data_IF_673723225272
#
_entry.id   IF_673723225272
#
_cell.length_a   1.000
_cell.length_b   1.000
_cell.length_c   1.000
_cell.angle_alpha   90.00
_cell.angle_beta   90.00
_cell.angle_gamma   90.00
#
_symmetry.space_group_name_H-M   'P 1'
#
loop_
_entity.id
_entity.type
_entity.pdbx_description
1 polymer ?
#
# COMPACT_ATOMS: atom_id res chain seq x y z
N UNK A 1 -9.47 11.91 8.60
CA UNK A 1 -10.00 11.57 7.56
C UNK A 1 -11.48 12.30 7.31
N UNK A 2 -11.94 13.32 6.06
CA UNK A 2 -13.31 13.76 5.77
C UNK A 2 -14.41 12.82 6.48
N UNK A 3 -14.04 11.72 6.76
CA UNK A 3 -15.34 10.66 6.65
C UNK A 3 -15.61 10.37 8.55
N UNK A 4 -15.00 10.77 9.56
CA UNK A 4 -14.89 10.34 10.31
C UNK A 4 -15.46 11.72 11.73
N UNK A 5 -16.70 11.82 12.18
CA UNK A 5 -17.57 12.65 13.09
C UNK A 5 -17.22 12.54 14.35
N UNK A 6 -17.22 13.37 14.99
CA UNK A 6 -17.22 13.00 16.65
C UNK A 6 -18.21 13.03 17.34
N UNK A 7 -18.35 12.24 18.08
CA UNK A 7 -19.71 12.02 18.78
C UNK A 7 -19.62 11.44 20.03
N UNK A 8 -20.79 11.01 20.89
CA UNK A 8 -20.81 10.14 21.91
C UNK A 8 -19.54 9.40 22.71
N UNK A 9 -19.34 8.29 22.04
CA UNK A 9 -18.22 7.45 21.83
C UNK A 9 -17.05 7.50 20.74
N UNK A 10 -16.71 8.56 20.31
CA UNK A 10 -15.72 9.00 19.23
C UNK A 10 -15.40 10.38 19.32
N UNK A 11 -13.77 10.50 19.71
CA UNK A 11 -13.05 11.96 19.82
C UNK A 11 -11.52 11.52 18.89
N UNK A 12 -11.89 12.45 18.24
CA UNK A 12 -10.44 12.61 17.32
C UNK A 12 -9.28 13.46 17.71
N UNK A 13 -8.32 12.96 17.49
CA UNK A 13 -6.89 13.58 18.02
C UNK A 13 -6.00 13.39 16.69
N UNK A 14 -6.18 14.90 16.38
CA UNK A 14 -5.66 15.29 14.78
C UNK A 14 -4.08 15.45 15.63
N UNK A 15 -2.94 15.56 14.55
CA UNK A 15 -1.83 16.04 14.72
C UNK A 15 -0.70 14.30 15.31
N UNK A 16 0.63 15.05 14.80
CA UNK A 16 2.02 14.21 15.23
C UNK A 16 2.00 14.05 16.75
N UNK A 17 2.56 13.07 17.36
CA UNK A 17 2.72 13.22 18.90
C UNK A 17 3.88 12.54 18.61
N UNK A 18 5.04 12.92 19.48
CA UNK A 18 6.01 12.30 19.64
C UNK A 18 6.05 11.07 21.01
N UNK A 19 6.59 10.12 21.25
CA UNK A 19 6.86 9.36 22.31
C UNK A 19 6.14 10.13 23.54
N UNK A 20 6.71 11.15 23.99
CA UNK A 20 6.01 11.65 25.34
C UNK A 20 5.04 12.22 25.41
N UNK A 21 4.55 12.31 24.11
CA UNK A 21 3.20 13.29 24.06
C UNK A 21 1.97 11.99 23.92
N UNK A 22 2.24 10.82 23.32
CA UNK A 22 1.68 9.82 22.98
C UNK A 22 1.78 9.22 24.56
N UNK A 23 2.66 8.72 25.55
CA UNK A 23 2.52 8.58 26.81
C UNK A 23 1.40 9.29 27.59
N UNK A 24 1.28 10.38 27.58
CA UNK A 24 0.56 11.44 28.53
C UNK A 24 -0.68 11.84 27.85
N UNK A 25 -0.74 11.60 26.70
CA UNK A 25 -2.20 11.09 26.14
C UNK A 25 -2.94 9.45 26.83
N UNK A 26 -2.22 8.95 26.57
CA UNK A 26 -2.52 7.47 27.19
C UNK A 26 -2.79 7.22 28.66
N UNK A 27 -2.20 8.09 29.44
CA UNK A 27 -2.48 8.54 31.02
C UNK A 27 -3.72 9.04 31.30
N UNK A 28 -3.94 10.23 30.30
CA UNK A 28 -5.07 10.54 30.37
C UNK A 28 -6.41 9.78 30.17
N UNK A 29 -6.44 8.83 28.65
CA UNK A 29 -7.40 8.22 28.59
C UNK A 29 -7.45 7.18 29.21
N UNK A 30 -6.61 6.57 29.90
CA UNK A 30 -6.49 4.82 30.78
C UNK A 30 -7.36 4.42 29.93
N UNK A 31 -7.04 3.59 28.27
CA UNK A 31 -7.76 3.04 27.43
C UNK A 31 -7.36 1.27 27.80
N UNK A 32 -8.12 0.74 27.80
CA UNK A 32 -8.30 -0.39 27.78
C UNK A 32 -7.54 -1.59 27.33
N UNK A 33 -7.59 -1.11 25.72
CA UNK A 33 -6.92 -1.55 24.74
C UNK A 33 -6.41 -0.62 23.91
N UNK A 34 -4.80 -0.45 23.31
CA UNK A 34 -4.25 0.35 22.71
C UNK A 34 -4.60 -0.49 21.01
N UNK A 35 -5.25 -0.06 19.75
CA UNK A 35 -5.15 -0.74 18.45
C UNK A 35 -3.98 0.21 17.65
N UNK A 36 -2.75 -0.61 17.31
CA UNK A 36 -2.21 0.27 16.18
C UNK A 36 -2.40 -0.33 14.91
N UNK A 37 -3.15 0.89 14.24
CA UNK A 37 -3.94 0.53 12.34
C UNK A 37 -3.25 1.21 12.06
N UNK A 38 -1.34 1.98 12.48
CA UNK A 38 -1.07 2.38 11.72
C UNK A 38 -0.59 1.63 9.92
N UNK A 39 0.15 2.93 8.83
CA UNK A 39 0.44 2.42 7.35
C UNK A 39 1.63 0.96 8.08
N UNK A 40 1.68 -0.04 7.47
CA UNK A 40 3.20 -0.74 7.95
C UNK A 40 4.41 0.14 7.50
N UNK A 41 4.78 1.00 6.76
CA UNK A 41 5.58 2.23 6.55
C UNK A 41 5.78 2.88 7.75
N UNK A 42 5.15 3.25 8.08
CA UNK A 42 5.47 3.95 9.34
C UNK A 42 5.79 3.57 10.73
N UNK A 43 7.09 2.92 10.56
CA UNK A 43 7.86 2.71 11.36
C UNK A 43 7.95 3.26 12.51
N UNK A 44 8.21 4.61 12.50
CA UNK A 44 8.65 5.46 13.87
C UNK A 44 7.66 5.54 14.90
N UNK A 45 5.91 5.74 13.96
CA UNK A 45 5.08 5.81 14.86
C UNK A 45 4.74 4.69 15.25
N UNK A 46 4.74 3.44 14.89
CA UNK A 46 4.12 2.59 15.73
C UNK A 46 5.69 1.79 16.43
N UNK A 47 6.61 2.40 16.57
CA UNK A 47 7.47 2.38 17.48
C UNK A 47 7.37 2.91 18.94
N UNK A 48 7.00 4.57 18.38
CA UNK A 48 6.46 5.07 19.25
C UNK A 48 5.32 4.72 20.19
N UNK A 49 4.14 4.38 19.67
CA UNK A 49 3.39 4.10 20.41
C UNK A 49 3.15 2.70 21.03
N UNK A 50 3.76 1.28 20.41
CA UNK A 50 4.63 0.27 21.07
C UNK A 50 5.39 0.49 22.52
N UNK A 51 6.21 1.87 22.51
CA UNK A 51 7.40 2.31 23.61
C UNK A 51 6.19 3.18 24.74
N UNK A 52 5.54 3.38 24.04
CA UNK A 52 4.16 4.38 25.09
C UNK A 52 3.59 3.46 25.67
N UNK A 53 3.36 2.16 25.13
CA UNK A 53 2.18 1.50 26.07
C UNK A 53 3.16 0.87 26.82
N UNK A 54 4.20 0.06 26.48
CA UNK A 54 5.24 -0.60 27.63
C UNK A 54 4.96 0.27 28.96
N UNK A 55 5.96 1.48 28.30
CA UNK A 55 6.08 2.60 29.85
C UNK A 55 4.97 2.73 30.60
N UNK A 56 3.63 2.80 30.49
CA UNK A 56 2.51 2.92 30.49
C UNK A 56 2.08 2.09 31.27
N UNK A 57 2.04 0.75 30.74
CA UNK A 57 1.32 -0.01 30.91
C UNK A 57 0.02 -0.65 30.34
N UNK A 58 -0.25 0.01 29.57
CA UNK A 58 -1.47 -0.27 28.59
C UNK A 58 -0.82 -1.40 27.60
N UNK A 59 -2.37 -1.96 27.55
CA UNK A 59 -2.46 -3.44 26.61
C UNK A 59 -2.32 -2.95 25.12
N UNK A 60 -1.17 -3.52 23.90
CA UNK A 60 -0.94 -3.13 22.59
C UNK A 60 -1.60 -3.95 21.75
N UNK A 61 -1.98 -3.88 20.74
CA UNK A 61 -2.65 -4.68 19.66
C UNK A 61 -2.31 -4.02 18.23
N UNK A 62 -1.25 -4.95 17.30
CA UNK A 62 -0.91 -4.39 15.90
C UNK A 62 -1.91 -4.71 15.08
N UNK A 63 -2.56 -4.02 14.26
CA UNK A 63 -3.85 -4.45 13.47
C UNK A 63 -3.08 -4.28 11.84
N UNK A 64 -2.67 -5.68 11.34
CA UNK A 64 -2.34 -5.84 10.48
C UNK A 64 -3.52 -5.22 9.23
N UNK A 65 -3.00 -4.40 8.04
CA UNK A 65 -4.41 -4.92 6.98
C UNK A 65 -4.04 -5.50 6.09
N UNK A 66 -4.84 -6.74 5.67
CA UNK A 66 -4.74 -7.66 4.56
C UNK A 66 -3.83 -7.74 3.56
N UNK A 67 -2.72 -8.04 3.18
CA UNK A 67 -1.75 -7.56 2.20
C UNK A 67 -2.89 -8.02 0.88
N UNK A 68 -2.63 -6.72 0.26
CA UNK A 68 -3.56 -6.54 -0.89
C UNK A 68 -3.24 -7.71 -1.94
N UNK A 69 -4.16 -8.04 -2.68
CA UNK A 69 -4.26 -9.05 -3.34
C UNK A 69 -3.31 -9.41 -4.58
N UNK A 70 -2.05 -8.15 -4.62
CA UNK A 70 -1.23 -7.89 -5.20
C UNK A 70 0.32 -8.47 -4.85
N UNK A 71 0.65 -9.03 -3.81
CA UNK A 71 1.99 -9.46 -3.51
C UNK A 71 2.42 -10.64 -4.09
N UNK A 72 1.48 -11.95 -4.95
CA UNK A 72 2.00 -12.66 -5.60
C UNK A 72 2.39 -12.10 -7.07
N UNK A 73 2.20 -10.51 -7.44
CA UNK A 73 2.47 -9.97 -8.68
C UNK A 73 3.14 -8.73 -8.31
N UNK A 74 3.69 -8.43 -7.84
CA UNK A 74 4.80 -7.65 -7.25
C UNK A 74 5.89 -7.62 -6.65
N UNK A 75 6.83 -7.74 -6.69
CA UNK A 75 8.32 -7.22 -6.16
C UNK A 75 8.78 -6.37 -5.32
N UNK A 76 8.71 -7.02 -3.87
CA UNK A 76 9.00 -5.65 -2.96
C UNK A 76 10.97 -5.86 -2.33
N UNK A 77 11.24 -4.64 -2.43
CA UNK A 77 12.78 -4.58 -2.24
C UNK A 77 13.15 -3.91 -1.08
N UNK A 78 13.89 -3.93 -0.32
CA UNK A 78 14.08 -3.57 0.91
C UNK A 78 14.61 -1.65 0.39
N UNK A 79 15.34 -1.48 -0.28
CA UNK A 79 16.01 0.09 -0.56
C UNK A 79 16.12 -0.12 -2.11
N UNK A 80 16.27 1.06 -2.54
CA UNK A 80 16.79 1.59 -3.86
C UNK A 80 18.14 0.42 -4.66
N UNK A 81 19.09 0.53 -3.56
CA UNK A 81 20.13 -0.57 -4.62
C UNK A 81 19.60 -1.88 -4.71
N UNK A 82 18.85 -2.29 -3.61
CA UNK A 82 18.08 -3.84 -4.24
C UNK A 82 16.87 -3.74 -5.34
N UNK A 83 16.52 -2.50 -5.75
CA UNK A 83 15.40 -2.28 -6.73
C UNK A 83 16.61 -2.43 -7.99
N UNK A 84 17.90 -1.64 -7.79
CA UNK A 84 18.82 -1.85 -9.06
C UNK A 84 19.15 -3.10 -9.04
N UNK A 85 19.65 -3.66 -8.24
CA UNK A 85 20.51 -5.18 -8.61
C UNK A 85 18.76 -6.30 -8.81
N UNK A 86 17.56 -6.03 -8.61
CA UNK A 86 16.60 -6.66 -9.32
C UNK A 86 16.81 -6.62 -10.64
N UNK A 87 16.27 -5.47 -10.64
CA UNK A 87 16.45 -4.58 -12.45
C UNK A 87 17.53 -4.97 -13.28
N UNK A 88 18.73 -4.68 -13.21
CA UNK A 88 20.12 -5.26 -13.47
C UNK A 88 19.95 -6.70 -14.65
N UNK A 89 19.17 -7.78 -13.80
CA UNK A 89 18.96 -8.84 -14.16
C UNK A 89 17.52 -9.20 -15.24
N UNK A 90 17.02 -8.18 -15.66
CA UNK A 90 15.60 -7.80 -16.45
C UNK A 90 15.79 -7.35 -17.76
N UNK A 91 14.62 -7.35 -18.31
CA UNK A 91 14.94 -6.52 -19.56
C UNK A 91 13.25 -5.97 -19.96
N UNK A 92 13.42 -5.02 -20.30
CA UNK A 92 11.96 -4.14 -20.90
C UNK A 92 12.05 -2.74 -19.92
N UNK A 93 11.14 -1.72 -20.39
CA UNK A 93 11.43 -0.32 -20.00
C UNK A 93 10.73 -0.64 -18.52
N UNK A 94 11.37 0.72 -17.70
CA UNK A 94 11.17 1.13 -16.22
C UNK A 94 10.20 2.55 -15.94
N UNK A 95 9.09 2.34 -15.99
CA UNK A 95 8.31 3.44 -15.13
C UNK A 95 8.99 3.84 -13.96
N UNK A 96 10.08 5.20 -13.48
CA UNK A 96 10.47 4.93 -12.18
C UNK A 96 9.43 6.37 -11.91
N UNK A 97 8.78 6.06 -10.29
CA UNK A 97 8.48 7.19 -10.10
C UNK A 97 8.60 7.31 -8.56
N UNK A 98 10.35 7.08 -7.95
CA UNK A 98 10.60 7.34 -6.83
C UNK A 98 10.81 8.89 -6.63
N UNK A 99 11.00 9.67 -7.66
CA UNK A 99 11.38 11.18 -7.17
C UNK A 99 13.02 11.08 -7.47
N UNK A 100 13.60 12.26 -7.51
CA UNK A 100 14.57 12.97 -8.16
C UNK A 100 15.88 12.56 -7.19
N UNK A 101 15.36 12.39 -5.71
CA UNK A 101 16.39 12.17 -5.23
C UNK A 101 17.12 10.77 -5.18
N UNK A 102 16.33 10.00 -5.41
CA UNK A 102 16.70 8.85 -5.69
C UNK A 102 17.24 8.51 -7.01
N UNK A 103 16.86 9.05 -8.30
CA UNK A 103 17.15 8.75 -9.45
C UNK A 103 18.85 8.65 -9.67
N UNK A 104 19.62 9.58 -8.78
CA UNK A 104 20.93 9.06 -9.17
C UNK A 104 21.44 7.52 -8.64
N UNK A 105 20.88 6.67 -7.92
CA UNK A 105 21.45 5.49 -7.49
C UNK A 105 20.73 4.66 -8.99
N UNK A 106 19.99 4.49 -9.55
CA UNK A 106 19.27 3.98 -10.82
C UNK A 106 20.51 4.24 -12.02
N UNK A 107 21.29 5.25 -11.89
CA UNK A 107 22.22 5.53 -13.23
C UNK A 107 23.45 3.97 -13.14
N UNK A 108 23.24 3.14 -11.98
CA UNK A 108 23.95 2.19 -11.77
C UNK A 108 23.54 0.92 -13.03
N UNK A 109 22.53 0.95 -13.19
CA UNK A 109 21.99 -0.20 -14.14
C UNK A 109 22.65 0.48 -15.75
N UNK A 110 23.46 -1.00 -16.29
CA UNK A 110 23.99 -0.95 -17.50
C UNK A 110 23.36 -0.21 -18.85
N UNK A 111 21.97 -0.27 -18.61
CA UNK A 111 21.22 0.48 -19.40
C UNK A 111 20.05 1.58 -19.29
N UNK A 112 20.29 2.13 -18.00
CA UNK A 112 19.55 3.17 -18.04
C UNK A 112 19.37 4.22 -18.50
N UNK A 113 19.66 4.47 -18.92
CA UNK A 113 19.24 5.78 -20.23
C UNK A 113 18.86 5.67 -21.54
N UNK A 114 18.39 4.06 -21.52
CA UNK A 114 17.51 3.43 -22.50
C UNK A 114 16.00 3.20 -22.10
N UNK A 115 16.39 2.59 -20.95
CA UNK A 115 15.34 1.57 -20.29
C UNK A 115 14.28 2.54 -19.25
N UNK A 116 14.98 3.59 -18.63
CA UNK A 116 13.92 4.15 -17.74
C UNK A 116 13.57 5.50 -18.45
N UNK A 117 12.11 5.86 -17.65
CA UNK A 117 11.54 6.58 -17.76
C UNK A 117 11.22 7.52 -16.15
N UNK A 118 12.09 8.43 -16.20
CA UNK A 118 11.51 9.01 -14.94
C UNK A 118 10.89 10.09 -14.57
N UNK A 119 9.61 9.71 -13.90
CA UNK A 119 8.83 10.93 -13.68
C UNK A 119 9.04 11.72 -12.17
N UNK A 120 9.04 13.10 -12.53
CA UNK A 120 10.03 13.76 -11.46
C UNK A 120 9.11 15.13 -11.17
N UNK A 121 9.38 15.93 -10.22
CA UNK A 121 8.61 16.55 -10.36
C UNK A 121 9.13 18.07 -11.42
N UNK A 122 8.27 18.58 -11.67
CA UNK A 122 8.13 19.85 -12.66
C UNK A 122 9.03 21.36 -12.34
N UNK A 123 9.87 20.94 -11.56
CA UNK A 123 10.45 22.04 -10.96
C UNK A 123 12.05 22.51 -11.78
N UNK A 124 12.48 23.46 -11.82
CA UNK A 124 13.89 23.85 -12.71
C UNK A 124 14.43 22.93 -11.79
N UNK A 125 14.81 23.18 -10.61
CA UNK A 125 16.19 22.60 -10.52
C UNK A 125 16.25 21.03 -10.21
N UNK A 126 14.89 20.31 -10.25
CA UNK A 126 14.62 19.10 -10.53
C UNK A 126 15.48 18.65 -11.49
N UNK A 127 14.82 18.99 -12.44
CA UNK A 127 14.67 18.79 -14.02
C UNK A 127 16.35 19.25 -14.46
N UNK A 128 17.22 20.22 -13.95
CA UNK A 128 18.35 20.40 -14.06
C UNK A 128 19.61 19.45 -13.17
N UNK A 129 19.27 18.71 -11.96
CA UNK A 129 19.86 17.53 -11.36
C UNK A 129 19.77 16.41 -12.20
N UNK A 130 18.29 16.12 -12.75
CA UNK A 130 18.39 14.95 -13.65
C UNK A 130 19.10 14.85 -14.79
N UNK A 131 18.74 16.36 -15.23
CA UNK A 131 19.37 16.06 -16.62
C UNK A 131 21.44 15.59 -16.05
N UNK A 132 22.00 16.27 -14.90
CA UNK A 132 23.15 16.00 -14.85
C UNK A 132 23.34 14.83 -14.10
N UNK A 133 22.58 13.59 -13.96
CA UNK A 133 22.32 12.39 -14.00
C UNK A 133 22.53 11.52 -15.22
N UNK A 134 22.28 12.18 -16.32
CA UNK A 134 22.06 11.45 -18.01
C UNK A 134 20.50 11.95 -18.37
N UNK A 135 19.54 11.82 -17.94
CA UNK A 135 18.26 11.63 -18.10
C UNK A 135 17.89 12.92 -18.60
N UNK A 136 17.29 12.84 -19.85
CA UNK A 136 16.85 13.35 -20.73
C UNK A 136 15.56 13.26 -21.78
N UNK A 137 15.22 14.52 -22.78
CA UNK A 137 14.11 14.27 -23.63
C UNK A 137 12.56 13.24 -23.21
N UNK A 138 12.34 11.98 -23.76
CA UNK A 138 11.88 11.78 -23.96
C UNK A 138 11.62 10.68 -22.23
N UNK A 139 13.06 10.74 -21.61
CA UNK A 139 13.36 9.68 -20.33
C UNK A 139 13.29 10.93 -19.33
N UNK A 140 13.00 11.60 -19.08
CA UNK A 140 12.84 12.71 -18.24
C UNK A 140 11.36 12.97 -18.40
N UNK A 141 10.22 13.10 -17.67
CA UNK A 141 8.53 13.13 -17.46
C UNK A 141 8.58 14.50 -16.03
N UNK A 142 8.77 15.58 -15.93
CA UNK A 142 8.01 16.70 -15.35
C UNK A 142 6.96 16.88 -14.95
N UNK A 143 6.27 16.27 -13.81
CA UNK A 143 4.42 16.25 -13.87
C UNK A 143 4.41 16.33 -12.46
N UNK A 144 3.41 17.39 -11.62
CA UNK A 144 2.92 17.32 -10.64
C UNK A 144 1.54 16.25 -10.27
N UNK A 145 1.75 15.26 -9.13
CA UNK A 145 0.42 14.40 -8.38
C UNK A 145 -0.20 15.16 -7.95
N UNK A 146 -1.04 14.76 -7.56
CA UNK A 146 -1.50 13.28 -7.68
C UNK A 146 -2.03 12.85 -8.83
N UNK A 147 -1.58 11.43 -9.35
CA UNK A 147 -2.09 11.02 -10.18
C UNK A 147 -3.25 9.89 -10.76
N UNK A 148 -4.32 9.78 -11.32
CA UNK A 148 -5.29 9.02 -11.39
C UNK A 148 -4.74 7.84 -12.01
N UNK A 149 -5.03 6.88 -12.05
CA UNK A 149 -4.78 4.90 -12.54
C UNK A 149 -5.10 5.07 -13.85
N UNK A 150 -6.09 5.91 -14.77
CA UNK A 150 -6.13 5.83 -16.32
C UNK A 150 -4.58 6.63 -16.57
N UNK A 151 -4.15 7.60 -15.96
CA UNK A 151 -3.42 8.51 -16.54
C UNK A 151 -1.91 7.99 -16.14
N UNK A 152 -1.42 6.67 -15.25
CA UNK A 152 -0.13 5.71 -14.90
C UNK A 152 -0.52 4.83 -15.63
N UNK A 153 -1.76 4.14 -16.07
CA UNK A 153 -1.45 3.29 -17.06
C UNK A 153 -1.86 3.67 -18.56
N UNK A 154 -1.72 4.95 -19.01
CA UNK A 154 -1.51 5.69 -19.99
C UNK A 154 0.04 5.67 -20.40
N UNK A 155 0.86 6.26 -19.51
CA UNK A 155 2.01 6.35 -19.45
C UNK A 155 2.74 5.21 -19.78
N UNK A 156 2.11 3.75 -18.80
CA UNK A 156 3.08 2.50 -18.86
C UNK A 156 2.79 1.92 -20.17
N UNK A 157 1.81 1.74 -20.87
CA UNK A 157 1.09 1.81 -22.22
C UNK A 157 2.12 2.58 -23.12
N UNK A 158 2.37 3.88 -23.30
CA UNK A 158 3.03 5.01 -24.08
C UNK A 158 4.44 4.51 -24.25
N UNK A 159 5.33 4.08 -23.38
CA UNK A 159 6.95 3.81 -22.81
C UNK A 159 6.82 2.03 -23.29
N UNK A 160 6.15 1.44 -23.37
CA UNK A 160 6.02 -0.36 -23.46
C UNK A 160 6.57 -0.41 -22.14
N UNK A 161 6.10 -0.11 -20.70
CA UNK A 161 6.60 -0.12 -19.74
C UNK A 161 6.37 -1.69 -19.46
N UNK A 162 7.32 -2.87 -18.66
CA UNK A 162 7.53 -3.75 -17.89
C UNK A 162 7.40 -3.62 -16.48
N UNK A 163 8.35 -2.66 -15.95
CA UNK A 163 8.01 -2.53 -14.25
C UNK A 163 8.15 -1.06 -14.21
N UNK A 164 7.22 -0.75 -12.80
CA UNK A 164 6.91 0.47 -12.24
C UNK A 164 7.30 0.03 -10.89
N UNK A 165 8.62 1.05 -10.58
CA UNK A 165 9.64 1.25 -9.53
C UNK A 165 8.73 2.38 -9.33
N UNK A 166 8.21 2.25 -7.23
CA UNK A 166 7.39 3.18 -6.67
C UNK A 166 7.97 3.01 -5.41
N UNK A 167 7.97 3.87 -4.36
CA UNK A 167 7.94 3.91 -2.83
C UNK A 167 6.59 3.57 -2.12
N UNK A 168 6.27 3.07 -1.28
CA UNK A 168 5.05 2.73 -0.24
C UNK A 168 4.78 4.43 0.33
N UNK A 169 4.14 5.05 -0.44
CA UNK A 169 4.16 6.39 -0.14
C UNK A 169 2.24 7.01 0.70
N UNK A 170 1.87 5.54 0.81
CA UNK A 170 0.42 5.89 1.08
C UNK A 170 -0.58 6.43 0.13
N UNK A 171 -1.82 6.58 0.66
CA UNK A 171 -2.59 7.09 -0.18
C UNK A 171 -2.18 8.71 -0.90
N UNK A 172 -1.56 9.07 0.49
CA UNK A 172 -1.30 11.04 -0.20
C UNK A 172 -0.14 10.83 -1.23
N UNK A 173 0.71 9.89 -1.55
CA UNK A 173 1.63 9.58 -2.98
C UNK A 173 0.77 8.86 -4.72
N UNK A 174 -0.62 8.52 -4.35
CA UNK A 174 -1.04 8.35 -5.03
C UNK A 174 -0.07 6.81 -5.54
N UNK A 175 -0.40 5.65 -4.43
CA UNK A 175 0.50 4.69 -4.23
C UNK A 175 -0.82 3.15 -4.82
N UNK A 176 -2.06 3.51 -4.13
CA UNK A 176 -2.80 2.47 -5.05
C UNK A 176 -3.07 2.63 -6.00
N UNK A 177 -3.30 3.56 -7.31
CA UNK A 177 -3.40 4.11 -8.32
C UNK A 177 -2.27 3.98 -9.05
N UNK A 178 -0.84 3.85 -8.75
CA UNK A 178 0.31 3.15 -9.30
C UNK A 178 0.14 1.78 -9.36
N UNK A 179 -0.32 0.97 -8.45
CA UNK A 179 -0.23 -0.53 -8.31
C UNK A 179 -1.78 -0.60 -9.42
N UNK A 180 -2.22 -0.54 -9.04
CA UNK A 180 -3.72 -1.03 -9.83
C UNK A 180 -3.61 -0.69 -11.67
N UNK A 181 -3.06 0.54 -12.12
CA UNK A 181 -2.88 0.89 -13.32
C UNK A 181 -1.52 -0.06 -13.93
N UNK A 182 -0.35 -0.58 -12.92
CA UNK A 182 0.62 -1.47 -13.40
C UNK A 182 -0.18 -2.77 -13.49
N UNK A 183 -0.79 -3.70 -12.52
CA UNK A 183 -1.48 -4.82 -12.70
C UNK A 183 -2.73 -4.88 -13.67
N UNK A 184 -3.50 -3.55 -14.25
CA UNK A 184 -4.27 -3.29 -15.38
C UNK A 184 -3.30 -3.48 -16.48
N UNK A 185 -2.17 -3.13 -16.94
CA UNK A 185 -1.36 -3.38 -17.60
C UNK A 185 -0.16 -4.34 -18.03
N UNK A 186 -0.47 -5.28 -17.08
CA UNK A 186 0.25 -6.00 -17.09
C UNK A 186 1.93 -6.19 -16.78
N UNK A 187 2.08 -4.99 -15.72
CA UNK A 187 3.30 -4.27 -15.78
C UNK A 187 3.65 -4.53 -14.25
N UNK A 188 5.19 -4.81 -13.81
CA UNK A 188 5.61 -5.37 -12.60
C UNK A 188 5.58 -4.56 -11.36
N UNK A 189 4.98 -4.05 -10.59
CA UNK A 189 5.20 -3.41 -9.88
C UNK A 189 6.47 -3.86 -8.79
N UNK A 190 7.81 -3.16 -8.74
CA UNK A 190 8.92 -2.80 -7.89
C UNK A 190 8.61 -1.88 -6.77
N UNK A 191 8.34 -2.39 -5.68
CA UNK A 191 8.15 -1.95 -4.39
C UNK A 191 9.20 -1.19 -3.59
N UNK A 192 9.55 -0.09 -3.48
CA UNK A 192 10.82 -0.08 -2.24
C UNK A 192 10.60 0.23 -1.04
N UNK A 193 11.05 -0.47 -0.34
CA UNK A 193 10.23 -0.17 1.51
C UNK A 193 10.05 -1.86 1.43
N UNK A 194 10.48 -2.63 2.81
CA UNK A 194 9.86 -3.81 3.28
C UNK A 194 8.78 -3.59 3.50
N UNK A 195 7.78 -4.99 3.48
CA UNK A 195 6.94 -5.10 4.47
C UNK A 195 7.64 -5.51 5.63
N UNK A 196 7.29 -4.66 6.57
CA UNK A 196 7.32 -4.97 7.85
C UNK A 196 7.17 -6.25 7.86
N UNK A 197 8.02 -7.00 8.22
CA UNK A 197 7.41 -8.91 8.86
C UNK A 197 6.81 -8.24 10.35
N UNK A 198 5.57 -7.71 10.63
CA UNK A 198 4.76 -7.03 11.68
C UNK A 198 4.06 -8.71 12.40
N UNK A 199 4.98 -9.04 13.34
CA UNK A 199 3.30 -9.78 13.82
C UNK A 199 2.50 -8.61 14.42
N UNK A 200 0.98 -9.40 14.13
CA UNK A 200 -0.36 -8.33 14.42
C UNK A 200 -1.71 -9.39 13.79
N UNK A 201 -2.63 -8.94 13.93
CA UNK A 201 -4.23 -9.32 14.26
C UNK A 201 -4.33 -8.91 12.72
N UNK A 202 -4.70 -9.73 11.50
CA UNK A 202 -5.50 -8.91 10.61
C UNK A 202 -7.03 -8.06 11.55
N UNK A 203 -7.58 -7.54 10.27
CA UNK A 203 -9.12 -6.57 10.93
C UNK A 203 -9.89 -7.72 11.13
N UNK A 204 -9.78 -8.73 10.80
CA UNK A 204 -11.32 -9.88 10.98
C UNK A 204 -11.01 -10.43 12.20
N UNK A 205 -9.61 -11.02 12.41
CA UNK A 205 -9.05 -11.79 13.87
C UNK A 205 -9.17 -10.31 14.46
N UNK A 206 -9.07 -9.25 14.95
CA UNK A 206 -8.83 -8.23 15.97
C UNK A 206 -10.43 -7.82 15.83
N UNK A 207 -11.49 -8.31 14.97
CA UNK A 207 -12.99 -7.65 14.96
C UNK A 207 -13.40 -9.13 16.32
N UNK A 208 -12.79 -10.29 15.72
CA UNK A 208 -13.17 -11.08 16.76
C UNK A 208 -12.58 -11.25 18.20
N UNK A 209 -11.25 -11.09 18.13
CA UNK A 209 -10.55 -10.55 19.58
C UNK A 209 -11.39 -8.84 20.48
N UNK A 210 -11.44 -8.37 19.97
CA UNK A 210 -12.31 -7.37 20.14
C UNK A 210 -13.69 -7.57 21.00
N UNK A 211 -14.52 -8.44 20.13
CA UNK A 211 -16.05 -9.49 20.84
C UNK A 211 -15.37 -9.88 21.83
N UNK A 212 -14.48 -10.88 21.83
CA UNK A 212 -14.56 -11.46 23.42
C UNK A 212 -14.08 -10.80 23.96
N UNK A 213 -12.81 -10.01 24.39
CA UNK A 213 -12.91 -9.08 25.14
C UNK A 213 -13.34 -8.01 25.82
N UNK A 214 -14.69 -7.66 24.92
CA UNK A 214 -15.46 -6.65 25.43
C UNK A 214 -16.95 -7.49 25.41
N UNK A 215 -17.22 -8.55 25.47
CA UNK A 215 -18.50 -9.75 25.28
C UNK A 215 -19.61 -9.34 24.29
N UNK A 216 -18.78 -8.83 22.78
CA UNK A 216 -19.86 -8.11 22.04
C UNK A 216 -20.21 -9.45 21.05
N UNK A 217 -21.54 -8.68 20.58
CA UNK A 217 -22.15 -9.84 19.48
C UNK A 217 -22.10 -9.58 18.01
N UNK A 218 -20.88 -9.99 17.24
CA UNK A 218 -20.82 -10.04 16.07
C UNK A 218 -22.09 -10.49 15.26
N UNK A 219 -22.56 -9.99 14.51
CA UNK A 219 -23.55 -9.97 13.75
C UNK A 219 -23.04 -10.37 12.54
N UNK A 220 -22.85 -11.64 11.86
CA UNK A 220 -22.94 -12.65 10.77
C UNK A 220 -23.34 -11.41 9.66
N UNK A 221 -22.68 -11.14 8.72
CA UNK A 221 -22.78 -10.83 7.67
C UNK A 221 -23.27 -11.58 6.44
N UNK A 222 -24.54 -11.69 5.69
CA UNK A 222 -24.51 -12.65 4.86
C UNK A 222 -24.81 -11.88 3.37
N UNK A 223 -24.14 -12.29 2.42
CA UNK A 223 -24.03 -11.57 0.93
C UNK A 223 -24.40 -12.44 0.35
N UNK A 224 -25.70 -11.97 -0.44
CA UNK A 224 -26.16 -13.26 -1.61
C UNK A 224 -26.08 -12.98 -2.99
N UNK A 225 -24.98 -14.02 -3.52
CA UNK A 225 -24.88 -13.56 -4.67
C UNK A 225 -25.11 -14.22 -5.88
N UNK A 226 -25.43 -14.24 -7.04
CA UNK A 226 -25.61 -14.10 -7.99
C UNK A 226 -24.30 -14.82 -9.29
N UNK A 227 -24.36 -15.50 -9.57
CA UNK A 227 -23.27 -16.37 -10.24
C UNK A 227 -23.03 -16.61 -12.00
N UNK A 228 -24.06 -16.02 -11.97
CA UNK A 228 -24.97 -15.89 -13.68
C UNK A 228 -24.77 -17.39 -14.37
N UNK A 229 -24.10 -17.52 -15.36
CA UNK A 229 -23.80 -18.86 -16.56
C UNK A 229 -23.03 -19.98 -15.57
N UNK A 230 -22.29 -20.03 -14.33
CA UNK A 230 -21.26 -20.47 -13.47
C UNK A 230 -20.01 -20.61 -14.32
N UNK A 231 -19.41 -19.36 -15.11
CA UNK A 231 -18.24 -19.98 -14.90
C UNK A 231 -17.47 -18.56 -14.71
N UNK A 232 -16.34 -18.42 -14.00
CA UNK A 232 -15.47 -17.75 -13.60
C UNK A 232 -15.18 -16.14 -14.11
N UNK A 233 -15.29 -16.50 -15.63
CA UNK A 233 -15.02 -15.10 -16.32
C UNK A 233 -16.58 -14.31 -16.52
N UNK A 234 -17.49 -15.02 -15.75
CA UNK A 234 -18.97 -13.86 -16.05
C UNK A 234 -18.86 -13.67 -14.28
N UNK A 235 -18.29 -13.82 -13.35
CA UNK A 235 -18.65 -13.22 -12.12
C UNK A 235 -17.68 -12.28 -12.42
N UNK A 236 -18.28 -11.02 -11.63
CA UNK A 236 -18.33 -9.60 -11.62
C UNK A 236 -16.95 -9.62 -10.26
N UNK A 237 -15.96 -8.19 -10.61
CA UNK A 237 -15.15 -7.53 -9.81
C UNK A 237 -15.81 -7.82 -8.03
N UNK A 238 -16.77 -7.57 -8.03
CA UNK A 238 -17.17 -7.48 -6.62
C UNK A 238 -18.09 -8.91 -6.05
N UNK A 239 -18.20 -9.94 -7.16
CA UNK A 239 -18.64 -11.20 -6.97
C UNK A 239 -17.49 -12.09 -6.62
N UNK A 240 -16.16 -12.01 -7.05
CA UNK A 240 -15.01 -12.51 -7.16
C UNK A 240 -14.63 -11.87 -5.57
N UNK A 241 -14.41 -11.17 -5.11
CA UNK A 241 -14.38 -10.51 -3.86
C UNK A 241 -15.13 -10.38 -2.66
N UNK A 242 -16.31 -10.83 -2.94
CA UNK A 242 -17.52 -11.52 -2.20
C UNK A 242 -17.13 -12.68 -1.62
N UNK A 243 -16.62 -13.53 -2.71
CA UNK A 243 -16.36 -15.55 -2.69
C UNK A 243 -15.39 -15.63 -1.58
N UNK A 244 -14.05 -14.14 -2.17
CA UNK A 244 -12.46 -14.44 -1.20
C UNK A 244 -12.10 -14.52 -0.13
N UNK A 245 -13.78 -13.96 0.51
CA UNK A 245 -13.78 -12.92 2.02
C UNK A 245 -14.86 -13.97 3.01
N UNK A 246 -15.78 -14.34 2.35
CA UNK A 246 -16.21 -15.80 2.60
C UNK A 246 -15.36 -16.56 4.06
N UNK A 247 -16.56 -16.33 5.07
CA UNK A 247 -15.47 -17.55 5.70
C UNK A 247 -16.53 -18.85 5.58
N UNK A 248 -17.75 -18.91 5.05
CA UNK A 248 -18.66 -19.92 4.30
C UNK A 248 -19.26 -19.46 3.41
N UNK A 249 -19.24 -20.54 2.55
CA UNK A 249 -20.13 -20.60 1.11
C UNK A 249 -21.06 -21.12 1.16
N UNK A 250 -22.12 -21.44 1.37
CA UNK A 250 -23.34 -22.10 0.63
C UNK A 250 -23.95 -22.02 -0.30
N UNK A 251 -23.78 -23.14 -1.15
CA UNK A 251 -24.28 -23.09 -2.41
C UNK A 251 -25.04 -25.10 -2.99
N UNK A 252 -25.61 -24.56 -4.11
CA UNK A 252 -25.80 -26.11 -4.89
C UNK A 252 -24.30 -26.49 -5.46
N UNK A 253 -24.18 -27.89 -5.64
CA UNK A 253 -22.90 -28.38 -5.38
C UNK A 253 -22.32 -28.12 -6.91
N UNK A 254 -23.13 -27.90 -7.63
CA UNK A 254 -22.87 -27.70 -9.06
C UNK A 254 -22.50 -25.84 -9.45
N UNK A 255 -22.03 -25.20 -8.24
CA UNK A 255 -21.89 -23.72 -8.39
C UNK A 255 -20.70 -23.91 -7.03
N UNK A 256 -20.31 -24.66 -6.52
CA UNK A 256 -19.02 -24.77 -5.46
C UNK A 256 -17.98 -25.05 -6.20
N UNK A 257 -18.07 -26.23 -7.66
CA UNK A 257 -17.13 -27.03 -7.92
C UNK A 257 -16.75 -26.16 -9.40
N UNK A 258 -17.31 -24.88 -9.82
CA UNK A 258 -17.01 -24.06 -10.56
C UNK A 258 -16.13 -22.66 -10.47
#
# INVERSE_FOLDING_TARGET
>A
SKSLKEGEYLKIHAGRLNGAEMENLLKELSPGLVLDATHPYAAEVTENIRAACQNTGFSYQRVLREAGAYQDKAVYVENTEAAVEFLEGTKGNILLTTGSKELGKFTALSDAGERIYARVLSLPSVMETCKGYGFEGKHLIGMQGPFSMELNAAMLRQYDCKYLVTKDTGKAGGFQEKIDAALMCDVIPVIIGRPLQEEGLSVAECKHMLAEHFGLILKPHVTLLGIGMGSEKTLTIQGKRAVQRADLIIGARRMADS
#
